data_IF_865393002644
#
_entry.id   IF_865393002644
#
_cell.length_a   1.000
_cell.length_b   1.000
_cell.length_c   1.000
_cell.angle_alpha   90.00
_cell.angle_beta   90.00
_cell.angle_gamma   90.00
#
_symmetry.space_group_name_H-M   'P 1'
#
loop_
_entity.id
_entity.type
_entity.pdbx_description
1 polymer ?
#
# COMPACT_ATOMS: atom_id res chain seq x y z
N UNK A 1 12.52 -21.43 19.42
CA UNK A 1 11.01 -20.50 19.67
C UNK A 1 10.90 -20.51 18.62
N UNK A 2 9.32 -20.40 17.44
CA UNK A 2 8.90 -20.12 16.58
C UNK A 2 9.03 -18.63 16.43
N UNK A 3 9.29 -18.10 15.46
CA UNK A 3 9.05 -16.68 15.27
C UNK A 3 8.40 -16.57 14.30
N UNK A 4 8.33 -14.95 13.89
CA UNK A 4 7.27 -14.58 12.33
C UNK A 4 8.34 -13.45 11.78
N UNK A 5 9.87 -13.75 12.01
CA UNK A 5 10.96 -13.40 11.13
C UNK A 5 10.53 -13.69 9.84
N UNK A 6 10.37 -12.55 8.28
CA UNK A 6 10.74 -12.83 7.42
C UNK A 6 11.45 -11.76 6.40
N UNK A 7 11.69 -12.03 5.52
CA UNK A 7 12.35 -11.27 4.45
C UNK A 7 11.87 -10.67 3.47
N UNK A 8 11.86 -9.51 3.37
CA UNK A 8 10.55 -9.10 1.99
C UNK A 8 11.76 -8.29 1.32
N UNK A 9 11.93 -8.48 0.02
CA UNK A 9 12.88 -7.73 -1.24
C UNK A 9 14.23 -7.55 -0.35
N UNK A 10 15.16 -8.65 0.25
CA UNK A 10 16.40 -8.27 0.96
C UNK A 10 16.46 -8.04 2.22
N UNK A 11 14.81 -7.16 2.69
CA UNK A 11 14.97 -6.76 4.07
C UNK A 11 14.11 -7.50 4.90
N UNK A 12 14.73 -7.33 5.73
CA UNK A 12 14.75 -8.65 7.29
C UNK A 12 13.35 -7.56 8.09
N UNK A 13 12.25 -8.32 8.51
CA UNK A 13 11.17 -8.02 9.31
C UNK A 13 10.96 -8.97 10.22
N UNK A 14 10.94 -8.17 11.62
CA UNK A 14 10.61 -9.19 12.90
C UNK A 14 8.91 -10.01 12.63
N UNK A 15 8.50 -9.39 11.91
CA UNK A 15 6.85 -10.00 11.88
C UNK A 15 6.86 -9.31 9.94
N UNK A 16 5.83 -10.23 9.45
CA UNK A 16 5.29 -9.60 8.19
C UNK A 16 3.73 -8.51 7.98
N UNK A 17 3.50 -8.08 9.35
CA UNK A 17 2.63 -6.97 9.43
C UNK A 17 3.12 -5.64 9.53
N UNK A 18 2.74 -4.77 8.83
CA UNK A 18 3.06 -3.32 7.99
C UNK A 18 2.04 -2.44 8.05
N UNK A 19 1.96 -1.38 8.43
CA UNK A 19 1.09 -0.24 8.44
C UNK A 19 1.44 0.08 6.92
N UNK A 20 0.18 0.45 6.49
CA UNK A 20 -0.10 0.81 4.70
C UNK A 20 0.04 1.92 4.70
N UNK A 21 0.58 2.72 3.84
CA UNK A 21 0.78 4.12 3.25
C UNK A 21 -0.90 4.43 3.40
N UNK A 22 -1.96 5.47 4.54
CA UNK A 22 -3.00 6.05 5.05
C UNK A 22 -2.57 6.78 6.11
N UNK A 23 -3.95 7.65 6.08
CA UNK A 23 -4.29 8.22 7.51
C UNK A 23 -3.73 7.57 8.86
N UNK A 24 -3.79 6.23 8.86
CA UNK A 24 -2.81 5.58 10.05
C UNK A 24 -1.27 5.79 9.94
N UNK A 25 -0.74 6.26 8.61
CA UNK A 25 0.53 6.61 9.14
C UNK A 25 1.04 7.58 8.51
N UNK A 26 0.16 8.65 8.99
CA UNK A 26 0.31 10.07 7.97
C UNK A 26 0.45 11.31 9.38
N UNK A 27 0.66 10.81 10.89
CA UNK A 27 1.55 11.79 11.79
C UNK A 27 2.44 11.29 12.72
N UNK A 28 3.60 11.43 13.30
CA UNK A 28 4.72 11.50 14.04
C UNK A 28 3.85 10.29 15.10
N UNK A 29 2.68 11.37 16.00
CA UNK A 29 1.49 10.03 16.68
C UNK A 29 1.66 8.68 16.53
N UNK A 30 0.53 9.04 15.17
CA UNK A 30 0.31 7.42 14.72
C UNK A 30 1.79 6.49 14.65
N UNK A 31 2.61 7.21 13.56
CA UNK A 31 3.69 5.71 13.73
C UNK A 31 4.13 5.58 15.24
N UNK A 32 4.42 6.58 15.81
CA UNK A 32 4.79 5.67 16.95
C UNK A 32 3.71 4.82 17.81
N UNK A 33 2.88 5.78 17.82
CA UNK A 33 1.56 4.40 18.69
C UNK A 33 1.68 3.14 17.66
N UNK A 34 1.78 2.70 16.35
CA UNK A 34 2.42 1.53 15.44
C UNK A 34 3.27 0.81 16.07
N UNK A 35 4.43 1.59 16.06
CA UNK A 35 5.55 1.07 16.88
C UNK A 35 5.56 0.27 18.19
N UNK A 36 4.96 1.29 19.13
CA UNK A 36 4.64 0.62 20.24
C UNK A 36 3.60 -0.38 20.31
N UNK A 37 2.79 -0.77 19.10
CA UNK A 37 1.81 -2.07 19.14
C UNK A 37 2.65 -3.09 18.85
N UNK A 38 3.49 -2.69 17.97
CA UNK A 38 4.86 -4.40 17.71
C UNK A 38 4.54 -4.82 16.12
N UNK A 39 3.63 -3.26 15.43
CA UNK A 39 4.47 -3.63 14.02
C UNK A 39 5.72 -3.50 13.61
N UNK A 40 5.68 -4.75 12.66
CA UNK A 40 6.63 -4.69 11.53
C UNK A 40 7.98 -3.89 10.98
N UNK A 41 6.54 -3.37 10.37
CA UNK A 41 7.05 -2.10 9.36
C UNK A 41 5.95 -1.08 9.43
N UNK A 42 6.36 0.33 8.93
CA UNK A 42 5.49 1.35 8.64
C UNK A 42 5.44 1.98 7.28
N UNK A 43 4.85 1.99 6.30
CA UNK A 43 4.59 2.80 5.19
C UNK A 43 4.40 3.58 5.03
N UNK A 44 4.61 5.01 5.38
CA UNK A 44 4.49 6.45 5.52
C UNK A 44 3.02 6.85 4.42
N UNK A 45 2.10 7.62 4.51
CA UNK A 45 1.32 7.70 3.70
C UNK A 45 1.80 8.59 2.62
N UNK A 46 1.58 8.47 1.69
CA UNK A 46 1.97 8.59 0.23
C UNK A 46 2.25 10.36 0.05
N UNK A 47 3.29 10.66 0.12
CA UNK A 47 3.91 12.10 -0.42
C UNK A 47 4.01 12.70 -1.26
N UNK A 48 3.91 14.01 -1.66
CA UNK A 48 4.95 14.65 -3.59
C UNK A 48 5.50 15.73 -2.73
N UNK A 49 6.06 15.96 -3.73
CA UNK A 49 6.80 17.28 -4.36
C UNK A 49 5.49 18.41 -4.00
N UNK A 50 5.85 19.60 -3.67
CA UNK A 50 4.59 20.74 -2.66
C UNK A 50 4.02 21.27 -3.94
N UNK A 51 4.57 21.26 -4.90
CA UNK A 51 3.31 22.01 -5.74
C UNK A 51 1.89 20.73 -6.03
N UNK A 52 2.33 19.69 -6.00
CA UNK A 52 1.27 18.70 -5.95
C UNK A 52 0.21 18.47 -4.62
N UNK A 53 0.69 18.92 -3.89
CA UNK A 53 -0.59 18.83 -2.36
C UNK A 53 -1.67 19.38 -2.29
N UNK A 54 -2.68 18.28 -2.08
CA UNK A 54 -4.13 18.58 -2.39
C UNK A 54 -4.57 19.46 -1.30
N UNK A 55 -5.14 20.01 -1.41
CA UNK A 55 -5.94 20.91 -0.33
C UNK A 55 -7.48 19.85 -0.48
N UNK A 56 -7.72 19.02 0.46
CA UNK A 56 -8.72 18.31 0.62
C UNK A 56 -10.06 18.94 2.16
N UNK A 57 -10.65 19.45 1.67
CA UNK A 57 -11.85 19.62 2.97
C UNK A 57 -12.36 17.95 3.22
N UNK A 58 -13.11 17.98 4.88
CA UNK A 58 -12.95 17.08 5.45
C UNK A 58 -15.00 16.97 5.30
N UNK A 59 -15.09 15.77 5.17
CA UNK A 59 -15.20 14.75 5.48
C UNK A 59 -14.38 13.51 4.02
N UNK A 60 -13.49 12.91 4.05
CA UNK A 60 -13.01 12.30 2.79
C UNK A 60 -13.06 11.32 3.27
N UNK A 61 -13.65 10.35 4.03
CA UNK A 61 -14.16 9.18 4.31
C UNK A 61 -15.45 8.51 4.66
N UNK A 62 -16.09 7.59 4.33
CA UNK A 62 -17.38 6.93 5.22
C UNK A 62 -17.43 5.63 5.04
N UNK A 63 -17.92 5.09 6.11
CA UNK A 63 -18.45 3.23 6.73
C UNK A 63 -19.41 2.87 5.38
N UNK A 64 -19.35 1.87 4.75
CA UNK A 64 -20.43 1.20 4.31
C UNK A 64 -20.99 0.15 4.90
N UNK A 65 -22.17 -0.27 4.93
CA UNK A 65 -22.69 -1.22 5.68
C UNK A 65 -23.68 -1.93 4.85
N UNK A 66 -23.60 -3.40 5.16
CA UNK A 66 -24.25 -4.70 3.61
C UNK A 66 -25.25 -5.32 5.04
N UNK A 67 -25.93 -5.96 4.23
CA UNK A 67 -27.33 -6.43 5.24
C UNK A 67 -26.79 -6.64 6.72
N UNK A 68 -27.21 -5.22 7.39
CA UNK A 68 -27.32 -4.83 8.89
C UNK A 68 -25.52 -5.24 9.35
N UNK A 69 -24.45 -5.39 8.78
CA UNK A 69 -23.34 -5.43 8.93
C UNK A 69 -22.29 -4.06 8.65
N UNK A 70 -22.71 -3.22 9.54
CA UNK A 70 -22.02 -2.28 9.81
C UNK A 70 -20.36 -2.23 9.28
N UNK A 71 -19.39 -1.36 8.95
CA UNK A 71 -18.23 -0.99 7.97
C UNK A 71 -17.58 -2.26 7.52
N UNK A 72 -18.60 -2.83 6.87
CA UNK A 72 -18.34 -4.09 5.87
C UNK A 72 -17.01 -3.37 4.51
N UNK A 73 -17.35 -2.06 4.71
CA UNK A 73 -16.57 -1.50 3.88
C UNK A 73 -16.64 -0.09 3.82
N UNK A 74 -15.36 0.88 3.52
CA UNK A 74 -15.07 1.92 3.54
C UNK A 74 -14.82 2.29 1.82
N UNK A 75 -15.23 3.68 1.85
CA UNK A 75 -15.20 4.29 0.74
C UNK A 75 -14.33 5.85 1.41
N UNK A 76 -13.20 6.08 0.38
CA UNK A 76 -12.35 7.11 0.53
C UNK A 76 -12.15 8.00 -0.81
N UNK A 77 -12.49 9.53 -0.72
CA UNK A 77 -12.02 10.36 -1.48
C UNK A 77 -10.49 11.34 -1.08
N UNK A 78 -9.91 10.66 -0.19
CA UNK A 78 -8.79 10.81 0.42
C UNK A 78 -7.47 10.85 -0.81
N UNK A 79 -6.87 11.64 -0.78
CA UNK A 79 -5.59 11.88 -1.48
C UNK A 79 -4.33 11.81 -0.82
N UNK A 80 -3.37 12.25 -1.23
CA UNK A 80 -1.61 12.08 -0.47
C UNK A 80 -1.83 12.96 0.45
N UNK A 81 -0.74 12.59 1.49
CA UNK A 81 -0.57 13.33 2.61
C UNK A 81 -0.55 14.79 2.18
N UNK A 82 -0.52 15.71 3.43
CA UNK A 82 -1.07 17.05 3.41
C UNK A 82 0.81 17.72 3.77
N UNK A 83 1.24 16.59 4.24
CA UNK A 83 2.76 16.54 5.16
C UNK A 83 3.92 16.53 3.98
N UNK A 84 4.21 17.87 4.11
CA UNK A 84 5.93 17.99 3.35
C UNK A 84 6.72 16.39 3.40
N UNK A 85 7.46 16.31 2.39
CA UNK A 85 8.66 15.43 2.21
C UNK A 85 9.48 15.65 3.49
N UNK A 86 9.94 17.07 2.93
CA UNK A 86 11.07 17.16 4.29
C UNK A 86 10.13 16.90 6.18
N UNK A 87 9.08 16.63 6.12
CA UNK A 87 8.43 16.26 7.50
C UNK A 87 8.19 14.75 7.79
N UNK A 88 8.25 14.47 6.47
CA UNK A 88 8.66 12.61 6.32
C UNK A 88 10.16 12.60 6.39
N UNK A 89 10.39 13.16 5.90
CA UNK A 89 12.45 12.67 6.12
C UNK A 89 12.57 12.93 7.59
N UNK A 90 12.26 13.59 8.63
CA UNK A 90 12.54 14.18 9.47
C UNK A 90 11.97 13.02 10.44
N UNK A 91 10.87 12.16 10.67
CA UNK A 91 10.17 11.33 11.01
C UNK A 91 10.86 9.97 10.92
N UNK A 92 10.82 9.63 9.95
CA UNK A 92 12.06 8.62 9.03
C UNK A 92 13.72 8.67 9.80
N UNK A 93 13.84 9.71 9.72
CA UNK A 93 15.18 9.82 10.75
C UNK A 93 15.40 9.76 12.54
N UNK A 94 14.26 10.44 12.59
CA UNK A 94 13.85 10.29 14.03
C UNK A 94 13.33 8.73 14.29
N UNK A 95 12.34 8.09 13.87
CA UNK A 95 12.41 6.67 14.36
C UNK A 95 13.79 5.51 13.81
N UNK A 96 14.01 5.87 13.14
CA UNK A 96 15.31 4.63 12.73
C UNK A 96 16.09 5.13 14.29
N UNK A 97 16.21 6.17 14.98
CA UNK A 97 17.45 5.60 15.91
C UNK A 97 16.56 5.49 17.09
N UNK A 98 15.43 5.57 17.09
CA UNK A 98 14.30 5.22 18.17
C UNK A 98 13.87 3.39 18.15
N UNK A 99 14.32 3.35 16.94
CA UNK A 99 13.34 1.66 16.76
C UNK A 99 14.23 1.36 15.43
N UNK A 100 15.64 0.70 16.07
CA UNK A 100 16.67 0.52 14.68
C UNK A 100 15.82 -0.54 14.25
N UNK A 101 15.19 -2.00 15.10
CA UNK A 101 14.86 -3.73 14.36
C UNK A 101 13.40 -3.28 13.42
N UNK A 102 12.70 -1.81 13.53
CA UNK A 102 11.92 -1.65 12.88
C UNK A 102 12.16 -1.08 11.16
N UNK A 103 10.89 -0.82 10.67
CA UNK A 103 11.36 -0.93 8.52
C UNK A 103 10.53 0.54 8.86
N UNK A 104 11.03 1.08 7.99
CA UNK A 104 10.26 2.37 7.57
C UNK A 104 10.27 2.77 6.06
N UNK A 105 9.30 2.99 5.40
CA UNK A 105 9.24 2.43 3.90
C UNK A 105 8.59 3.99 3.59
N UNK A 106 9.15 4.77 2.89
CA UNK A 106 8.63 6.05 2.44
C UNK A 106 7.52 5.71 1.23
N UNK A 107 6.43 5.96 1.12
CA UNK A 107 5.24 5.95 -0.02
C UNK A 107 5.44 7.51 -0.69
N UNK A 108 5.73 7.70 -2.12
CA UNK A 108 5.75 8.46 -2.91
C UNK A 108 5.00 8.52 -4.48
N UNK A 109 4.90 9.69 -4.67
CA UNK A 109 4.08 9.85 -6.03
C UNK A 109 4.30 10.90 -6.78
N UNK A 110 4.69 11.01 -8.12
CA UNK A 110 5.62 12.34 -8.55
C UNK A 110 4.87 12.48 -10.18
N UNK A 111 4.61 13.39 -10.32
CA UNK A 111 4.39 13.77 -12.13
C UNK A 111 5.25 13.68 -13.51
N UNK A 112 6.62 13.77 -12.56
CA UNK A 112 7.67 13.24 -13.98
C UNK A 112 8.93 13.08 -13.68
N UNK A 113 9.76 12.68 -14.36
CA UNK A 113 11.16 12.13 -14.26
C UNK A 113 11.77 12.63 -13.25
N UNK A 114 12.26 14.10 -13.29
CA UNK A 114 13.30 14.97 -11.93
C UNK A 114 12.15 14.58 -10.30
N UNK A 115 10.86 14.80 -10.65
CA UNK A 115 10.36 14.51 -9.14
C UNK A 115 10.40 13.23 -8.42
N UNK A 116 10.35 12.42 -9.30
CA UNK A 116 10.69 11.03 -8.60
C UNK A 116 12.09 10.91 -8.39
N UNK A 117 13.83 11.59 -9.16
CA UNK A 117 14.76 11.33 -9.21
C UNK A 117 14.69 12.19 -6.86
N UNK A 118 14.47 13.12 -7.41
CA UNK A 118 14.36 14.12 -6.21
C UNK A 118 13.86 13.23 -4.82
N UNK A 119 12.39 12.68 -5.16
CA UNK A 119 12.13 12.52 -4.07
C UNK A 119 12.66 11.01 -3.63
N UNK A 120 12.99 10.39 -4.47
CA UNK A 120 14.53 9.25 -4.17
C UNK A 120 15.34 8.92 -3.08
N UNK A 121 15.88 10.76 -3.36
CA UNK A 121 17.50 10.93 -3.16
C UNK A 121 16.81 11.20 -1.63
N UNK A 122 15.98 11.92 -1.49
CA UNK A 122 15.58 12.43 0.08
C UNK A 122 14.76 11.02 0.96
N UNK A 123 14.36 10.22 0.33
CA UNK A 123 14.10 9.11 1.31
C UNK A 123 15.09 8.17 1.81
N UNK A 124 16.55 8.22 0.62
CA UNK A 124 17.47 7.59 0.94
C UNK A 124 18.39 8.67 2.00
N UNK A 125 17.77 10.05 1.88
CA UNK A 125 19.00 10.35 2.69
C UNK A 125 18.36 10.50 4.33
N UNK A 126 17.05 10.50 4.18
CA UNK A 126 16.28 10.09 5.51
C UNK A 126 16.46 8.54 5.85
N UNK A 127 17.40 8.11 5.42
CA UNK A 127 17.49 6.29 5.69
C UNK A 127 16.49 5.44 5.54
N UNK A 128 15.74 5.90 4.62
CA UNK A 128 13.94 4.90 4.32
C UNK A 128 14.63 3.62 4.34
N UNK A 129 14.22 2.54 4.86
CA UNK A 129 14.67 0.92 4.52
C UNK A 129 14.01 0.33 3.10
N UNK A 130 13.31 0.92 2.34
CA UNK A 130 12.76 0.94 1.04
C UNK A 130 11.78 1.97 0.55
N UNK A 131 11.58 2.15 -0.76
CA UNK A 131 10.62 3.43 -1.04
C UNK A 131 9.31 2.14 -1.85
N UNK A 132 8.25 2.71 -1.47
CA UNK A 132 7.13 2.63 -2.23
C UNK A 132 6.67 3.41 -3.42
N UNK A 133 6.42 3.00 -4.65
CA UNK A 133 5.99 4.19 -5.78
C UNK A 133 4.73 4.09 -5.94
N UNK A 134 3.70 4.85 -5.51
CA UNK A 134 2.46 4.94 -5.91
C UNK A 134 1.83 5.50 -7.41
N UNK A 135 2.19 4.37 -8.32
CA UNK A 135 1.64 4.44 -9.71
C UNK A 135 0.21 4.54 -10.38
N UNK A 136 -0.25 4.19 -8.96
CA UNK A 136 -1.34 4.20 -9.34
C UNK A 136 -3.00 5.17 -9.15
N UNK A 137 -2.49 6.27 -8.03
CA UNK A 137 -3.09 6.88 -7.94
C UNK A 137 -4.15 7.88 -9.11
N UNK A 138 -5.43 7.79 -8.76
CA UNK A 138 -6.19 7.84 -9.90
C UNK A 138 -6.90 9.58 -9.85
N UNK A 139 -6.53 10.29 -8.76
CA UNK A 139 -6.76 11.63 -8.28
C UNK A 139 -5.90 12.55 -8.53
N UNK A 140 -4.23 12.19 -8.82
CA UNK A 140 -3.41 12.89 -9.08
C UNK A 140 -3.48 13.34 -10.82
N UNK A 141 -4.57 13.13 -11.37
CA UNK A 141 -5.07 13.70 -12.30
C UNK A 141 -5.44 14.81 -12.61
N UNK A 142 -6.10 15.51 -11.48
CA UNK A 142 -7.01 16.75 -11.38
C UNK A 142 -5.61 17.61 -10.52
N UNK A 143 -4.78 17.17 -10.03
CA UNK A 143 -4.02 18.31 -9.35
C UNK A 143 -2.58 18.68 -9.91
N UNK A 144 -2.27 18.12 -11.54
CA UNK A 144 -1.52 18.16 -12.46
C UNK A 144 -1.72 19.01 -13.77
N UNK A 145 -3.12 19.39 -13.58
CA UNK A 145 -3.60 20.62 -14.56
C UNK A 145 -3.36 22.01 -14.00
N UNK A 146 -1.86 22.35 -14.74
CA UNK A 146 -1.61 23.69 -14.47
C UNK A 146 -2.53 23.92 -16.41
N UNK A 147 -2.77 25.25 -15.95
CA UNK A 147 -3.92 25.94 -17.39
C UNK A 147 -3.08 25.33 -18.83
N UNK A 148 -3.23 24.38 -19.74
CA UNK A 148 -2.65 24.92 -20.89
C UNK A 148 -1.45 23.99 -21.31
N UNK A 149 -0.88 22.65 -20.10
CA UNK A 149 -0.32 21.85 -20.78
C UNK A 149 -0.98 20.51 -20.67
N UNK A 150 -1.46 19.75 -21.77
CA UNK A 150 -2.70 18.66 -21.45
C UNK A 150 -0.88 17.56 -21.19
N UNK A 151 -0.97 17.52 -19.56
CA UNK A 151 -0.87 16.21 -19.23
C UNK A 151 -0.70 15.17 -19.94
N UNK A 152 0.32 14.29 -20.29
CA UNK A 152 -0.33 13.08 -20.33
C UNK A 152 -0.66 12.22 -19.37
N UNK A 153 -2.24 12.24 -19.79
CA UNK A 153 -3.20 11.06 -18.86
C UNK A 153 -2.83 9.99 -18.94
N UNK A 154 -1.66 9.72 -18.78
CA UNK A 154 -1.10 7.96 -18.60
C UNK A 154 -0.83 7.84 -17.59
N UNK A 155 -1.61 7.19 -16.62
CA UNK A 155 -1.18 6.55 -15.33
C UNK A 155 -0.46 5.82 -15.99
N UNK A 156 1.30 5.38 -14.79
CA UNK A 156 1.66 4.44 -14.99
C UNK A 156 1.24 3.18 -14.78
N UNK A 157 0.59 3.03 -13.88
CA UNK A 157 -0.40 1.73 -13.38
C UNK A 157 -0.99 0.88 -15.01
N UNK A 158 -1.58 2.20 -15.86
CA UNK A 158 -2.30 1.04 -16.80
C UNK A 158 -2.06 0.99 -18.29
N UNK A 159 -0.85 0.71 -18.11
CA UNK A 159 0.32 0.86 -19.21
C UNK A 159 1.74 -0.08 -19.08
N UNK A 160 2.16 -0.75 -19.56
CA UNK A 160 3.27 -1.97 -18.94
C UNK A 160 4.38 -1.06 -19.61
N UNK A 161 4.76 -0.46 -20.83
CA UNK A 161 6.09 0.03 -21.22
C UNK A 161 5.71 1.36 -20.44
N UNK A 162 4.76 2.23 -19.94
CA UNK A 162 4.85 3.28 -18.81
C UNK A 162 5.45 3.04 -17.64
N UNK A 163 5.16 1.88 -17.16
CA UNK A 163 5.15 1.47 -16.17
C UNK A 163 6.60 0.63 -16.04
N UNK A 164 7.12 0.64 -17.35
CA UNK A 164 8.71 -0.54 -17.25
C UNK A 164 9.85 0.68 -17.52
N UNK A 165 9.07 2.10 -17.90
CA UNK A 165 10.22 2.95 -18.28
C UNK A 165 10.31 3.87 -16.81
N UNK A 166 9.22 4.32 -16.70
CA UNK A 166 8.71 5.21 -14.98
C UNK A 166 9.82 4.41 -13.78
N UNK A 167 9.72 2.60 -13.62
CA UNK A 167 10.53 2.18 -12.69
C UNK A 167 11.79 2.06 -13.24
N UNK A 168 12.29 1.97 -14.63
CA UNK A 168 14.11 2.50 -14.91
C UNK A 168 14.09 3.64 -14.51
N UNK A 169 13.91 4.93 -14.69
CA UNK A 169 13.77 6.04 -13.64
C UNK A 169 14.31 6.03 -12.37
N UNK A 170 13.11 5.60 -11.70
CA UNK A 170 13.32 5.65 -10.51
C UNK A 170 14.56 4.81 -9.95
N UNK A 171 14.54 3.34 -10.38
CA UNK A 171 15.87 2.27 -10.09
C UNK A 171 17.01 3.55 -10.37
N UNK A 172 17.45 3.90 -11.34
CA UNK A 172 18.33 4.70 -11.90
C UNK A 172 19.23 6.16 -10.88
N UNK A 173 17.60 6.43 -10.27
CA UNK A 173 17.84 7.47 -9.03
C UNK A 173 18.36 6.90 -7.87
N UNK A 174 18.71 5.76 -7.69
CA UNK A 174 19.17 5.25 -6.67
C UNK A 174 20.54 5.75 -6.48
N UNK A 175 21.36 6.43 -5.13
CA UNK A 175 22.36 5.95 -4.67
C UNK A 175 22.71 4.84 -3.97
N UNK A 176 21.96 4.70 -3.17
CA UNK A 176 22.50 3.58 -1.71
C UNK A 176 21.55 1.55 -1.93
N UNK A 177 21.04 1.87 -3.22
CA UNK A 177 20.18 0.77 -3.77
C UNK A 177 18.99 0.28 -2.87
N UNK A 178 18.26 1.53 -2.33
CA UNK A 178 17.31 1.07 -1.43
C UNK A 178 15.95 0.24 -2.29
N UNK A 179 15.77 -0.57 -1.85
CA UNK A 179 14.79 -1.62 -2.72
C UNK A 179 13.02 -0.87 -2.82
N UNK A 180 13.24 -0.91 -3.66
CA UNK A 180 11.82 -0.21 -4.45
C UNK A 180 10.86 -1.01 -4.71
N UNK A 181 9.52 -1.03 -4.20
CA UNK A 181 8.01 -1.62 -4.16
C UNK A 181 7.57 -0.58 -4.91
N UNK A 182 6.98 -1.25 -6.30
CA UNK A 182 5.63 -0.50 -6.95
C UNK A 182 4.85 -1.04 -6.90
N UNK A 183 3.59 -0.13 -5.89
CA UNK A 183 2.19 -0.64 -6.09
C UNK A 183 1.50 -0.37 -6.65
N UNK A 184 0.77 -1.81 -7.47
CA UNK A 184 0.04 -1.94 -8.41
C UNK A 184 -1.83 -1.86 -7.43
N UNK A 185 -2.54 -1.21 -8.71
CA UNK A 185 -3.85 -1.07 -8.91
C UNK A 185 -4.24 -2.19 -9.46
N UNK A 186 -5.99 -2.73 -8.49
CA UNK A 186 -6.57 -3.38 -9.16
C UNK A 186 -7.71 -3.20 -10.51
N UNK A 187 -7.62 -2.15 -10.86
CA UNK A 187 -8.53 -1.03 -11.93
C UNK A 187 -7.51 -1.25 -13.26
N UNK A 188 -7.12 -2.43 -13.39
CA UNK A 188 -6.95 -2.69 -15.05
C UNK A 188 -6.97 -3.81 -15.60
N UNK A 189 -7.17 -4.30 -16.76
CA UNK A 189 -8.17 -5.45 -17.42
C UNK A 189 -6.89 -6.47 -17.08
N UNK A 190 -5.74 -6.19 -17.41
CA UNK A 190 -4.72 -6.94 -17.45
C UNK A 190 -3.60 -6.49 -16.02
N UNK A 191 -3.50 -7.51 -15.16
CA UNK A 191 -2.57 -7.01 -13.79
C UNK A 191 -1.36 -7.33 -14.10
N UNK A 192 -1.32 -8.66 -14.48
CA UNK A 192 0.11 -9.32 -15.07
C UNK A 192 0.66 -8.97 -15.68
N UNK A 193 0.00 -8.07 -16.68
CA UNK A 193 1.43 -7.84 -18.10
C UNK A 193 1.30 -6.14 -17.34
N UNK A 194 0.93 -5.50 -16.68
CA UNK A 194 1.55 -4.04 -16.73
C UNK A 194 1.92 -4.39 -15.32
N UNK A 195 2.12 -5.16 -14.46
CA UNK A 195 3.48 -5.84 -13.13
C UNK A 195 4.61 -6.25 -14.40
N UNK A 196 4.53 -7.02 -15.39
CA UNK A 196 5.84 -7.16 -15.83
C UNK A 196 6.43 -6.09 -16.14
N UNK A 197 5.75 -5.14 -16.38
CA UNK A 197 6.38 -3.64 -16.51
C UNK A 197 7.31 -3.15 -15.64
N UNK A 198 7.07 -3.23 -14.89
CA UNK A 198 7.85 -2.92 -13.31
C UNK A 198 8.69 -4.11 -13.25
N UNK A 199 8.21 -4.94 -13.60
CA UNK A 199 9.64 -6.57 -13.13
C UNK A 199 11.14 -6.31 -13.68
N UNK A 200 10.20 -5.70 -15.73
CA UNK A 200 11.12 -5.31 -16.27
C UNK A 200 12.11 -3.90 -16.45
N UNK A 201 11.55 -3.38 -15.45
CA UNK A 201 12.02 -1.92 -15.29
C UNK A 201 13.03 -2.18 -14.31
N UNK A 202 13.01 -3.36 -13.35
CA UNK A 202 14.11 -4.04 -12.24
C UNK A 202 13.72 -3.28 -11.01
N UNK A 203 12.23 -3.46 -10.72
CA UNK A 203 11.52 -3.11 -9.03
C UNK A 203 11.96 -4.41 -8.17
N UNK A 204 12.01 -4.59 -7.10
CA UNK A 204 13.03 -5.11 -6.34
C UNK A 204 11.56 -5.97 -5.74
N UNK A 205 10.41 -5.33 -5.67
CA UNK A 205 9.59 -6.10 -5.29
C UNK A 205 7.76 -5.11 -5.86
N UNK A 206 6.66 -6.01 -5.68
CA UNK A 206 5.55 -5.51 -5.79
C UNK A 206 4.58 -5.36 -4.63
N UNK A 207 3.83 -4.42 -4.53
CA UNK A 207 2.59 -4.23 -3.49
C UNK A 207 1.53 -4.37 -4.32
N UNK A 208 0.37 -5.48 -3.65
CA UNK A 208 -1.01 -5.33 -4.47
C UNK A 208 -2.14 -5.69 -3.60
N UNK A 209 -3.10 -4.71 -3.19
CA UNK A 209 -4.03 -3.67 -4.64
C UNK A 209 -3.75 -2.51 -3.97
N UNK A 210 -3.87 -1.59 -4.40
CA UNK A 210 -4.42 -0.29 -3.93
C UNK A 210 -5.87 -0.05 -4.21
N UNK A 211 -7.16 0.77 -3.76
CA UNK A 211 -8.59 0.56 -3.43
C UNK A 211 -8.67 0.47 -5.07
N UNK A 212 -10.02 -0.44 -4.68
CA UNK A 212 -11.22 -0.28 -5.93
C UNK A 212 -11.65 0.81 -6.03
N UNK A 213 -11.47 1.40 -7.92
CA UNK A 213 -12.17 2.82 -7.94
C UNK A 213 -13.89 2.65 -7.83
N UNK A 214 -14.61 3.28 -7.37
CA UNK A 214 -15.44 3.31 -7.03
C UNK A 214 -16.43 4.70 -7.07
N UNK A 215 -17.89 4.67 -6.43
CA UNK A 215 -18.59 5.69 -6.44
C UNK A 215 -19.76 5.40 -5.24
N UNK A 216 -19.35 5.98 -3.73
CA UNK A 216 -20.62 5.42 -3.06
C UNK A 216 -21.61 5.84 -3.03
N UNK A 217 -22.63 6.92 -4.28
CA UNK A 217 -23.60 6.84 -4.61
C UNK A 217 -24.07 7.83 -3.87
N UNK A 218 -25.28 8.07 -4.12
CA UNK A 218 -26.34 9.39 -4.15
C UNK A 218 -27.12 9.96 -2.88
N UNK A 219 -27.69 10.31 -2.54
CA UNK A 219 -28.79 10.57 -1.49
C UNK A 219 -29.86 10.92 -2.14
N UNK A 220 -30.85 10.21 -2.02
CA UNK A 220 -31.93 10.87 -2.90
C UNK A 220 -33.04 11.79 -3.17
N UNK A 221 -32.75 12.26 -1.01
CA UNK A 221 -33.79 13.40 -0.63
C UNK A 221 -32.77 14.92 -1.05
N UNK A 222 -31.68 14.71 -1.15
CA UNK A 222 -31.00 15.89 -1.29
C UNK A 222 -30.48 15.89 -2.98
N UNK A 223 -30.22 14.78 -3.44
CA UNK A 223 -29.53 14.68 -5.13
C UNK A 223 -27.94 14.75 -4.72
N UNK A 224 -27.47 15.37 -3.36
CA UNK A 224 -25.74 14.90 -3.90
C UNK A 224 -25.29 13.62 -3.32
N UNK A 225 -24.18 13.56 -3.51
CA UNK A 225 -23.40 12.46 -3.57
C UNK A 225 -23.15 12.25 -2.01
N UNK A 226 -23.13 11.34 -0.91
CA UNK A 226 -23.82 10.95 -0.07
C UNK A 226 -21.86 11.27 0.70
N UNK A 227 -21.08 11.01 0.20
CA UNK A 227 -19.88 11.37 0.63
C UNK A 227 -19.46 12.96 -0.43
N UNK A 228 -19.59 14.18 0.16
CA UNK A 228 -19.26 15.32 -0.32
C UNK A 228 -18.55 16.24 0.57
N UNK A 229 -17.94 17.47 0.09
CA UNK A 229 -17.07 18.49 0.88
C UNK A 229 -18.28 19.46 -0.04
N UNK A 230 -19.05 20.25 0.54
CA UNK A 230 -19.78 21.71 0.22
C UNK A 230 -20.62 21.46 -1.01
N UNK A 231 -21.26 19.77 -0.86
CA UNK A 231 -21.56 19.47 -2.47
C UNK A 231 -20.99 18.61 -3.56
N UNK A 232 -19.53 18.81 -3.24
CA UNK A 232 -19.02 18.45 -4.01
C UNK A 232 -17.94 17.03 -4.16
N UNK A 233 -18.38 16.14 -5.06
CA UNK A 233 -17.31 14.81 -4.54
C UNK A 233 -16.31 14.43 -5.95
N UNK A 234 -15.39 13.16 -5.99
CA UNK A 234 -15.21 12.71 -6.76
C UNK A 234 -15.08 11.59 -6.94
N UNK A 235 -14.37 10.63 -7.66
CA UNK A 235 -14.61 9.31 -7.59
C UNK A 235 -13.31 9.00 -6.53
N UNK A 236 -13.69 7.81 -6.15
CA UNK A 236 -12.81 7.33 -4.48
C UNK A 236 -12.35 5.99 -5.37
N UNK A 237 -11.99 5.66 -3.79
CA UNK A 237 -11.67 4.15 -3.61
C UNK A 237 -12.32 2.97 -2.72
N UNK A 238 -12.33 2.25 -2.75
CA UNK A 238 -13.37 1.26 -2.32
C UNK A 238 -12.14 0.60 -1.06
N UNK A 239 -12.42 0.24 0.05
CA UNK A 239 -11.39 -0.35 0.85
C UNK A 239 -11.99 -1.42 2.03
N UNK A 240 -11.52 -1.96 2.80
CA UNK A 240 -12.04 -3.08 3.47
C UNK A 240 -12.36 -4.07 3.62
N UNK A 241 -12.97 -4.84 4.20
CA UNK A 241 -13.10 -6.09 4.26
C UNK A 241 -13.78 -6.87 2.73
N UNK A 242 -14.48 -5.87 2.01
CA UNK A 242 -15.54 -6.02 0.63
C UNK A 242 -14.44 -6.55 -0.53
N UNK A 243 -13.08 -5.96 -0.25
CA UNK A 243 -11.77 -5.72 -1.39
C UNK A 243 -11.63 -6.99 -0.93
N UNK A 244 -11.29 -7.89 0.27
CA UNK A 244 -10.58 -9.29 0.30
C UNK A 244 -10.36 -9.65 -0.82
N UNK A 245 -11.25 -10.79 -0.96
CA UNK A 245 -11.21 -11.56 -2.48
C UNK A 245 -10.56 -10.76 -3.71
N UNK A 246 -10.74 -9.72 -3.88
CA UNK A 246 -9.56 -8.77 -5.39
C UNK A 246 -8.76 -8.74 -4.87
N UNK A 247 -8.24 -8.72 -3.80
CA UNK A 247 -6.90 -8.78 -3.35
C UNK A 247 -6.23 -10.02 -3.46
N UNK A 248 -6.95 -11.10 -3.06
CA UNK A 248 -6.14 -12.37 -2.88
C UNK A 248 -5.62 -13.16 -4.67
N UNK A 249 -7.11 -12.72 -5.54
CA UNK A 249 -7.12 -13.01 -6.36
C UNK A 249 -5.95 -12.10 -7.15
N UNK A 250 -5.62 -10.90 -7.15
CA UNK A 250 -4.50 -10.03 -7.50
C UNK A 250 -3.15 -10.66 -7.38
N UNK A 251 -3.35 -10.88 -5.89
CA UNK A 251 -1.81 -11.35 -5.36
C UNK A 251 -1.18 -12.66 -5.40
N UNK A 252 -2.56 -13.66 -5.54
CA UNK A 252 -2.32 -14.82 -6.12
C UNK A 252 -1.58 -15.22 -7.73
N UNK A 253 -2.30 -14.28 -8.35
CA UNK A 253 -1.81 -14.29 -10.01
C UNK A 253 -0.59 -13.40 -10.06
N UNK A 254 -0.17 -12.20 -9.20
CA UNK A 254 1.27 -11.98 -8.98
C UNK A 254 2.09 -12.86 -8.85
N UNK A 255 2.27 -13.53 -7.71
CA UNK A 255 2.89 -14.84 -7.21
C UNK A 255 2.91 -15.84 -7.95
N UNK A 256 2.02 -15.86 -8.65
CA UNK A 256 2.07 -17.10 -9.37
C UNK A 256 2.91 -16.77 -11.18
N UNK A 257 2.90 -16.13 -11.36
CA UNK A 257 2.95 -15.74 -12.63
C UNK A 257 4.91 -14.79 -12.74
N UNK A 258 4.76 -14.00 -11.83
CA UNK A 258 6.12 -13.46 -11.70
C UNK A 258 6.89 -14.05 -10.69
N UNK A 259 8.29 -13.80 -10.99
CA UNK A 259 9.35 -14.36 -10.13
C UNK A 259 9.56 -12.63 -9.04
N UNK A 260 9.09 -12.30 -8.45
CA UNK A 260 9.17 -11.19 -7.67
C UNK A 260 8.25 -10.86 -6.14
N UNK A 261 8.78 -10.61 -5.27
CA UNK A 261 8.54 -10.63 -4.12
C UNK A 261 7.54 -9.43 -3.88
N UNK A 262 6.18 -10.13 -3.62
CA UNK A 262 5.09 -9.51 -3.41
C UNK A 262 4.59 -8.93 -1.99
N UNK A 263 4.20 -7.70 -1.58
CA UNK A 263 3.32 -7.44 -0.39
C UNK A 263 1.79 -7.32 -0.63
N UNK A 264 1.02 -8.35 0.01
CA UNK A 264 -0.59 -8.23 0.01
C UNK A 264 -1.25 -7.23 0.67
N UNK A 265 -2.01 -6.26 0.17
CA UNK A 265 -2.82 -5.35 0.87
C UNK A 265 -3.85 -5.15 0.54
N UNK A 266 -5.14 -5.47 1.05
CA UNK A 266 -6.55 -5.07 0.97
C UNK A 266 -7.86 -6.25 1.29
N UNK A 267 -7.98 -5.56 2.67
CA UNK A 267 -9.71 -6.27 3.52
C UNK A 267 -9.02 -7.15 4.30
N UNK A 268 -7.62 -6.78 4.63
CA UNK A 268 -7.15 -7.48 6.05
C UNK A 268 -7.60 -6.95 7.33
N UNK A 269 -7.90 -8.09 7.73
CA UNK A 269 -9.07 -7.13 9.24
C UNK A 269 -8.39 -8.70 10.59
N UNK A 270 -7.85 -9.21 10.67
CA UNK A 270 -6.83 -10.27 11.43
C UNK A 270 -6.42 -11.48 10.86
N UNK A 271 -5.74 -12.49 11.56
CA UNK A 271 -4.57 -13.15 11.64
C UNK A 271 -5.09 -14.20 10.15
N UNK A 272 -6.52 -14.46 10.14
CA UNK A 272 -6.57 -15.61 9.21
C UNK A 272 -6.59 -14.93 7.69
N UNK A 273 -7.37 -13.66 8.00
CA UNK A 273 -6.98 -12.61 6.10
C UNK A 273 -5.22 -12.87 6.05
N UNK A 274 -4.35 -12.37 6.91
CA UNK A 274 -2.98 -12.19 6.84
C UNK A 274 -2.79 -13.70 6.36
N UNK A 275 -2.78 -14.98 7.08
CA UNK A 275 -2.13 -16.36 6.68
C UNK A 275 -3.38 -16.83 5.19
N UNK A 276 -4.32 -16.37 3.93
CA UNK A 276 -4.49 -16.51 3.24
C UNK A 276 -3.56 -15.46 2.10
N UNK A 277 -3.08 -14.78 2.59
CA UNK A 277 -2.26 -13.65 2.08
C UNK A 277 -0.75 -14.69 1.81
N UNK A 278 -0.41 -14.85 3.04
CA UNK A 278 1.44 -15.50 2.79
C UNK A 278 0.78 -16.50 2.00
N UNK A 279 -0.32 -17.57 2.32
CA UNK A 279 -0.32 -18.87 1.61
C UNK A 279 -0.36 -18.82 0.34
N UNK A 280 -0.83 -17.42 -0.10
CA UNK A 280 -0.76 -17.29 -1.30
C UNK A 280 0.40 -16.68 -1.71
N UNK A 281 1.24 -16.69 -1.09
CA UNK A 281 2.99 -16.08 -2.12
C UNK A 281 2.91 -14.52 -1.43
N UNK A 282 2.55 -13.59 -0.53
CA UNK A 282 3.28 -12.86 0.01
C UNK A 282 4.10 -13.11 0.92
N UNK A 283 4.90 -11.99 0.58
CA UNK A 283 6.22 -12.14 1.64
C UNK A 283 5.88 -10.83 3.03
N UNK A 284 5.04 -9.97 2.78
CA UNK A 284 4.88 -8.91 3.62
C UNK A 284 2.57 -8.94 3.29
N UNK A 285 2.06 -8.53 4.50
CA UNK A 285 0.74 -8.08 4.87
C UNK A 285 0.97 -6.32 5.19
N UNK A 286 -0.06 -5.67 4.56
CA UNK A 286 0.24 -4.64 4.97
C UNK A 286 -1.41 -4.52 5.10
N UNK A 287 -1.66 -3.44 6.27
CA UNK A 287 -3.19 -3.22 6.87
C UNK A 287 -3.02 -1.75 7.18
N UNK A 288 -4.63 -1.26 6.67
CA UNK A 288 -4.85 -0.19 6.41
C UNK A 288 -6.24 -0.14 7.19
N UNK A 289 -6.91 -0.51 6.38
CA UNK A 289 -8.43 0.47 6.85
C UNK A 289 -9.27 -0.71 8.22
N UNK A 290 -8.61 -2.01 8.76
CA UNK A 290 -8.53 -2.18 9.95
C UNK A 290 -8.06 -1.30 11.06
N UNK A 291 -7.01 -0.90 10.82
CA UNK A 291 -6.37 -0.26 11.95
C UNK A 291 -7.34 1.01 12.49
N UNK A 292 -8.24 1.54 11.73
CA UNK A 292 -9.72 2.70 12.18
C UNK A 292 -10.48 2.40 12.85
N UNK A 293 -10.83 0.94 12.51
CA UNK A 293 -11.76 0.41 13.23
C UNK A 293 -11.28 -0.37 15.09
N UNK A 294 -10.20 -1.10 14.66
CA UNK A 294 -10.09 -1.96 15.94
C UNK A 294 -8.16 -1.54 16.45
N UNK A 295 -8.03 -0.14 15.92
CA UNK A 295 -6.48 0.43 16.38
C UNK A 295 -5.39 -0.44 16.14
N UNK A 296 -4.35 0.37 16.56
CA UNK A 296 -2.58 -0.42 16.47
C UNK A 296 -2.80 -1.33 17.11
N UNK A 297 -3.10 -1.64 18.04
CA UNK A 297 -3.31 -3.09 19.22
C UNK A 297 -3.37 -3.98 18.45
N UNK A 298 -3.95 -4.42 17.16
CA UNK A 298 -4.60 -5.74 16.71
C UNK A 298 -3.61 -5.97 16.37
N UNK A 299 -2.03 -5.68 15.73
CA UNK A 299 -1.30 -6.51 15.43
C UNK A 299 -0.58 -7.91 16.61
N UNK A 300 -1.06 -7.22 17.96
CA UNK A 300 -0.78 -8.34 19.05
C UNK A 300 -1.77 -9.68 19.28
N UNK A 301 -3.04 -9.77 18.44
CA UNK A 301 -3.67 -10.89 18.21
C UNK A 301 -3.70 -11.28 17.48
N UNK A 302 -2.91 -11.15 15.99
CA UNK A 302 -2.28 -10.97 14.32
C UNK A 302 -1.45 -11.59 14.59
N UNK A 303 -0.52 -11.39 14.82
CA UNK A 303 1.12 -12.58 15.74
C UNK A 303 0.96 -13.62 16.23
N UNK A 304 -0.44 -13.40 17.49
CA UNK A 304 -0.51 -14.68 17.98
C UNK A 304 -1.12 -15.40 17.62
N UNK A 305 -2.31 -14.74 16.64
CA UNK A 305 -2.97 -16.28 15.75
C UNK A 305 -1.97 -16.69 14.77
N UNK A 306 -1.32 -16.19 13.99
CA UNK A 306 -0.43 -16.60 13.41
C UNK A 306 0.53 -17.31 13.31
N UNK A 307 1.12 -17.27 14.61
CA UNK A 307 2.21 -18.15 15.08
C UNK A 307 1.71 -19.44 15.92
N UNK A 308 0.22 -19.17 16.41
CA UNK A 308 -0.68 -20.27 16.87
C UNK A 308 -0.67 -21.42 15.55
N UNK A 309 -1.42 -20.75 14.54
CA UNK A 309 -1.83 -21.51 13.33
C UNK A 309 -0.58 -22.07 13.08
N UNK A 310 0.26 -20.93 12.13
CA UNK A 310 1.71 -21.85 12.46
C UNK A 310 2.04 -23.31 13.09
N UNK A 311 2.07 -23.52 14.19
CA UNK A 311 2.56 -24.26 15.19
C UNK A 311 1.26 -25.66 14.64
N UNK A 312 -0.15 -25.19 15.12
CA UNK A 312 -1.13 -26.69 14.24
C UNK A 312 -0.59 -26.75 13.46
N UNK A 313 -0.41 -26.59 12.15
CA UNK A 313 -0.26 -26.88 11.16
C UNK A 313 1.53 -27.74 10.51
N UNK A 314 2.59 -27.33 11.64
CA UNK A 314 3.38 -27.68 11.58
C UNK A 314 4.68 -27.16 10.73
N UNK A 315 4.34 -25.89 10.44
CA UNK A 315 5.16 -24.91 9.79
C UNK A 315 6.46 -24.38 10.25
N UNK A 316 7.68 -24.67 10.16
CA UNK A 316 8.98 -24.64 10.82
C UNK A 316 9.04 -22.83 10.94
N UNK A 317 8.79 -22.32 9.90
CA UNK A 317 9.26 -20.77 9.52
C UNK A 317 7.47 -20.09 8.85
N UNK A 318 8.05 -18.61 8.62
CA UNK A 318 7.07 -17.97 7.29
C UNK A 318 7.34 -18.52 6.18
N UNK A 319 8.66 -18.53 5.73
CA UNK A 319 8.82 -19.10 4.36
C UNK A 319 8.39 -20.49 3.79
N UNK A 320 8.32 -21.30 5.31
CA UNK A 320 7.65 -22.44 4.81
C UNK A 320 6.19 -23.01 4.51
N UNK A 321 5.82 -21.64 4.81
CA UNK A 321 4.36 -21.64 4.92
C UNK A 321 3.91 -20.62 3.59
N UNK A 322 4.37 -19.59 2.92
CA UNK A 322 4.46 -18.86 1.96
C UNK A 322 4.97 -19.20 0.60
N UNK A 323 3.02 -19.40 -0.01
CA UNK A 323 2.86 -20.17 -1.29
C UNK A 323 2.47 -21.17 -1.38
N UNK A 324 2.23 -21.82 0.20
CA UNK A 324 2.03 -23.12 -0.46
C UNK A 324 0.20 -23.19 -0.77
N UNK A 325 -0.40 -22.58 -0.90
CA UNK A 325 -1.83 -22.58 -1.68
C UNK A 325 -1.78 -22.28 -3.26
N UNK A 326 -0.32 -22.13 -3.57
CA UNK A 326 -0.16 -21.75 -4.99
C UNK A 326 -0.44 -23.09 -6.40
N UNK A 327 0.00 -24.27 -5.43
CA UNK A 327 -0.16 -25.85 -6.34
C UNK A 327 -1.09 -25.72 -6.77
N UNK A 328 -2.30 -25.75 -6.02
CA UNK A 328 -3.66 -25.57 -6.00
C UNK A 328 -4.77 -24.74 -6.86
N UNK A 329 -4.13 -23.71 -7.07
CA UNK A 329 -4.73 -23.18 -8.12
C UNK A 329 -4.34 -22.99 -9.80
N UNK A 330 -5.20 -23.21 -10.64
CA UNK A 330 -5.21 -23.85 -11.92
C UNK A 330 -5.85 -22.78 -12.47
N UNK A 331 -5.18 -22.39 -13.84
CA UNK A 331 -5.33 -21.63 -14.82
C UNK A 331 -6.41 -21.96 -15.66
N UNK A 332 -7.93 -21.20 -16.26
CA UNK A 332 -8.87 -21.56 -16.73
C UNK A 332 -8.56 -21.17 -18.14
#
# INVERSE_FOLDING_TARGET
MMNLNISFAGVPFENPFTVAASPSSDSREKVRRSLEAGWGGIVFKTTALPQHSPKLAEPNMAGLSFAGKPQFAFYNIDLISERTIEEIQEDIAYFKQLYPDRRFIGSIMAAGEEEWIELVHRLEEAGADMIECSMSCPQGEHSIADEGKKASNAIPAADRELMRTTTQTILRARKKNTPVIVKMTPNVTDLVDVARGAVEGGADALCCIDTVRGFIGIDLETGYPKLNVNGLSTWGGLSGPAVKPIALGCVSKLTKELDIPVAGVGGVSNWQDAAEFLLLGARNVQVCTAISRYGFGMVQSMQKGLLRYMEQKGFASLDAMVGKSLPYLVDH
#
